data_IF_036551280869
#
_entry.id   IF_036551280869
#
_cell.length_a   1.000
_cell.length_b   1.000
_cell.length_c   1.000
_cell.angle_alpha   90.00
_cell.angle_beta   90.00
_cell.angle_gamma   90.00
#
_symmetry.space_group_name_H-M   'P 1'
#
loop_
_entity.id
_entity.type
_entity.pdbx_description
1 polymer ?
#
# COMPACT_ATOMS: atom_id res chain seq x y z
N UNK A 1 -0.12 -11.37 10.81
CA UNK A 1 -0.23 -11.69 11.79
C UNK A 1 0.58 -10.93 12.44
N UNK A 2 0.40 -10.54 13.64
CA UNK A 2 1.46 -9.44 14.68
C UNK A 2 1.50 -7.88 14.33
N UNK A 3 -0.33 -7.53 13.64
CA UNK A 3 0.11 -5.77 13.64
C UNK A 3 -0.14 -5.88 12.34
N UNK A 4 -0.37 -4.72 12.12
CA UNK A 4 -0.53 -3.31 11.01
C UNK A 4 -0.27 -2.59 11.01
N UNK A 5 0.78 -1.65 9.89
CA UNK A 5 1.12 -0.31 10.09
C UNK A 5 -0.29 0.64 10.14
N UNK A 6 -0.36 1.89 11.52
CA UNK A 6 -1.54 2.39 11.80
C UNK A 6 -2.10 3.59 10.66
N UNK A 7 -2.94 3.42 10.59
CA UNK A 7 -4.25 4.02 9.51
C UNK A 7 -4.33 3.56 8.29
N UNK A 8 -3.76 2.39 7.68
CA UNK A 8 -3.67 1.79 7.00
C UNK A 8 -4.90 1.12 6.30
N UNK A 9 -5.55 1.02 5.20
CA UNK A 9 -6.84 0.31 5.28
C UNK A 9 -6.40 -1.13 4.68
N UNK A 10 -7.04 -2.23 5.06
CA UNK A 10 -6.61 -3.44 4.58
C UNK A 10 -7.36 -3.64 3.29
N UNK A 11 -6.92 -3.60 2.26
CA UNK A 11 -7.42 -4.08 0.89
C UNK A 11 -7.21 -5.43 0.27
N UNK A 12 -7.51 -6.79 0.61
CA UNK A 12 -7.44 -7.52 0.01
C UNK A 12 -6.70 -8.02 -1.75
N UNK A 13 -5.73 -8.30 -2.00
CA UNK A 13 -5.09 -8.17 -3.48
C UNK A 13 -5.96 -9.19 -4.48
N UNK A 14 -6.51 -10.29 -3.53
CA UNK A 14 -7.54 -11.04 -4.51
C UNK A 14 -8.86 -10.18 -5.35
N UNK A 15 -9.36 -9.35 -4.63
CA UNK A 15 -10.82 -8.07 -4.74
C UNK A 15 -10.28 -6.81 -5.25
N UNK A 16 -9.32 -6.70 -5.07
CA UNK A 16 -8.22 -5.02 -5.45
C UNK A 16 -8.75 -5.31 -6.53
N UNK A 17 -8.25 -5.87 -8.07
CA UNK A 17 -8.44 -5.47 -9.43
C UNK A 17 -9.52 -5.08 -9.79
N UNK A 18 -10.92 -5.87 -9.52
CA UNK A 18 -12.44 -4.74 -9.87
C UNK A 18 -12.50 -3.59 -9.07
N UNK A 19 -12.06 -3.29 -7.82
CA UNK A 19 -11.68 -2.01 -7.38
C UNK A 19 -11.36 -1.09 -7.79
N UNK A 20 -10.27 -1.35 -9.02
CA UNK A 20 -9.25 0.41 -8.71
C UNK A 20 -9.50 1.31 -9.15
N UNK A 21 -10.97 1.70 -9.59
CA UNK A 21 -11.50 2.72 -10.19
C UNK A 21 -11.63 3.51 -9.12
N UNK A 22 -12.79 2.84 -8.11
CA UNK A 22 -13.13 3.10 -7.00
C UNK A 22 -11.87 4.17 -6.15
N UNK A 23 -10.99 3.16 -6.08
CA UNK A 23 -9.73 3.59 -5.38
C UNK A 23 -8.91 4.91 -6.18
N UNK A 24 -8.74 4.52 -6.74
CA UNK A 24 -8.63 5.93 -8.17
C UNK A 24 -9.48 6.98 -7.59
N UNK A 25 -10.33 7.37 -7.92
CA UNK A 25 -11.67 8.34 -7.62
C UNK A 25 -11.76 8.46 -5.75
N UNK A 26 -11.35 7.85 -5.27
CA UNK A 26 -11.37 8.20 -3.58
C UNK A 26 -9.71 8.98 -3.70
N UNK A 27 -8.74 8.56 -3.94
CA UNK A 27 -7.64 9.00 -3.72
C UNK A 27 -7.76 10.70 -4.59
N UNK A 28 -8.23 10.30 -5.67
CA UNK A 28 -7.98 11.73 -6.43
C UNK A 28 -9.01 13.01 -5.98
N UNK A 29 -10.21 12.65 -5.48
CA UNK A 29 -10.94 13.36 -4.84
C UNK A 29 -10.86 13.63 -3.48
N UNK A 30 -9.92 13.25 -3.33
CA UNK A 30 -9.16 13.30 -1.58
C UNK A 30 -7.81 14.17 -1.61
N UNK A 31 -7.41 14.45 -2.88
CA UNK A 31 -6.42 15.28 -3.48
C UNK A 31 -4.77 14.56 -2.43
N UNK A 32 -5.38 12.99 -2.72
CA UNK A 32 -4.46 11.99 -2.29
C UNK A 32 -3.30 11.97 -2.93
N UNK A 33 -2.01 12.18 -2.97
CA UNK A 33 -1.10 12.19 -3.67
C UNK A 33 -0.53 11.04 -4.01
N UNK A 34 -0.58 9.98 -3.12
CA UNK A 34 0.59 8.74 -2.83
C UNK A 34 -0.55 7.80 -2.55
N UNK A 35 -0.53 6.84 -2.99
CA UNK A 35 -0.81 5.34 -2.65
C UNK A 35 0.42 4.70 -2.37
N UNK A 36 0.54 3.88 -1.18
CA UNK A 36 1.57 3.15 -0.60
C UNK A 36 1.21 1.64 -0.37
N UNK A 37 1.46 0.33 -1.14
CA UNK A 37 0.88 -0.99 -0.94
C UNK A 37 1.94 -1.30 -0.33
N UNK A 38 1.72 -2.48 0.29
CA UNK A 38 1.98 -3.63 1.78
C UNK A 38 1.91 -4.56 1.50
N UNK A 39 2.75 -6.29 1.72
CA UNK A 39 2.40 -6.76 1.87
C UNK A 39 3.49 -7.58 3.16
N UNK A 40 3.68 -9.02 3.16
CA UNK A 40 4.55 -9.69 4.28
C UNK A 40 5.57 -8.87 4.05
N UNK A 41 6.12 -9.29 2.68
CA UNK A 41 7.59 -8.97 1.88
C UNK A 41 7.49 -7.56 0.98
N UNK A 42 6.47 -7.83 0.50
CA UNK A 42 5.62 -6.87 -0.65
C UNK A 42 6.84 -7.33 -2.13
N UNK A 43 6.66 -8.39 -2.01
CA UNK A 43 7.80 -9.16 -3.91
C UNK A 43 6.56 -10.09 -4.19
N UNK A 44 5.67 -9.86 -3.85
CA UNK A 44 4.89 -10.47 -4.59
C UNK A 44 2.98 -10.04 -4.99
N UNK A 45 2.07 -10.10 -3.52
CA UNK A 45 1.00 -8.98 -4.12
C UNK A 45 0.86 -7.65 -3.62
N UNK A 46 1.99 -6.94 -3.16
CA UNK A 46 2.33 -5.56 -2.83
C UNK A 46 2.78 -5.23 -4.20
N UNK A 47 3.57 -5.64 -4.91
CA UNK A 47 4.33 -5.41 -6.32
C UNK A 47 3.11 -5.20 -7.18
N UNK A 48 2.20 -6.67 -7.64
CA UNK A 48 1.08 -6.54 -8.56
C UNK A 48 0.05 -5.27 -8.02
N UNK A 49 -0.65 -5.36 -7.01
CA UNK A 49 -1.20 -4.20 -6.30
C UNK A 49 -0.98 -2.57 -6.54
N UNK A 50 0.33 -2.66 -6.42
CA UNK A 50 0.73 -1.24 -6.60
C UNK A 50 0.71 -0.96 -8.52
N UNK A 51 1.16 -1.91 -9.35
CA UNK A 51 1.26 -2.00 -10.92
C UNK A 51 -0.28 -1.41 -11.34
N UNK A 52 -1.09 -2.41 -10.71
CA UNK A 52 -2.25 -2.41 -11.60
C UNK A 52 -2.89 -0.93 -11.00
N UNK A 53 -2.60 -0.29 -10.06
CA UNK A 53 -3.00 0.94 -9.97
C UNK A 53 -2.39 2.47 -10.62
N UNK A 54 -0.82 1.83 -10.35
CA UNK A 54 0.20 2.45 -11.45
C UNK A 54 -0.24 2.36 -12.99
N UNK A 55 -0.93 1.63 -13.70
CA UNK A 55 -1.32 0.59 -14.80
C UNK A 55 -2.59 1.86 -15.00
N UNK A 56 -3.60 1.59 -14.22
CA UNK A 56 -4.94 2.53 -13.73
C UNK A 56 -4.57 3.71 -14.22
N UNK A 57 -3.77 4.29 -13.30
CA UNK A 57 -3.65 5.95 -13.30
C UNK A 57 -3.06 6.64 -14.46
N UNK A 58 -1.92 5.80 -15.23
CA UNK A 58 -1.13 5.98 -16.43
C UNK A 58 -2.55 6.09 -17.76
N UNK A 59 -3.07 5.15 -17.55
CA UNK A 59 -4.38 5.04 -18.62
C UNK A 59 -5.53 6.67 -17.94
N UNK A 60 -5.92 6.65 -17.19
CA UNK A 60 -7.20 7.79 -16.56
C UNK A 60 -6.26 9.01 -16.89
N UNK A 61 -4.74 8.94 -16.78
CA UNK A 61 -4.47 10.10 -17.17
C UNK A 61 -4.43 10.44 -18.34
N UNK A 62 -3.80 9.48 -19.12
CA UNK A 62 -3.83 9.86 -20.79
C UNK A 62 -5.13 10.27 -21.38
N UNK A 63 -6.44 9.86 -20.95
CA UNK A 63 -7.79 10.35 -21.20
C UNK A 63 -7.74 11.44 -20.68
N UNK A 64 -7.62 11.67 -19.28
CA UNK A 64 -8.33 13.07 -18.66
C UNK A 64 -7.60 14.48 -19.23
N UNK A 65 -6.72 14.17 -19.48
CA UNK A 65 -4.97 15.19 -18.84
C UNK A 65 -5.32 16.38 -17.67
N UNK A 66 -5.41 15.82 -16.57
CA UNK A 66 -5.48 16.53 -15.48
C UNK A 66 -4.63 17.61 -15.40
N UNK A 67 -4.48 18.67 -14.50
CA UNK A 67 -3.80 19.89 -14.52
C UNK A 67 -3.32 19.92 -12.99
N UNK A 68 -3.62 19.04 -12.26
CA UNK A 68 -3.07 19.23 -10.86
C UNK A 68 -2.22 17.71 -10.61
N UNK A 69 -1.87 17.44 -9.84
CA UNK A 69 -1.00 16.60 -8.96
C UNK A 69 -0.82 15.37 -9.26
N UNK A 70 -0.22 14.59 -10.04
CA UNK A 70 -0.76 13.20 -10.29
C UNK A 70 -0.66 12.50 -9.28
N UNK A 71 -1.36 11.62 -9.33
CA UNK A 71 -1.80 10.59 -8.30
C UNK A 71 -0.86 9.17 -8.28
N UNK A 72 0.17 9.16 -7.47
CA UNK A 72 1.66 7.69 -7.66
C UNK A 72 1.00 6.54 -6.75
N UNK A 73 1.39 5.35 -7.30
CA UNK A 73 0.80 3.75 -6.37
C UNK A 73 2.30 3.41 -6.74
N UNK A 74 2.87 2.97 -5.46
CA UNK A 74 4.28 2.22 -5.26
C UNK A 74 3.74 1.57 -4.24
N UNK A 75 5.03 1.00 -3.96
CA UNK A 75 5.35 0.08 -3.01
C UNK A 75 6.35 0.31 -1.54
N UNK A 76 5.67 -0.23 -0.61
CA UNK A 76 6.59 -0.07 1.22
C UNK A 76 7.90 -1.48 0.31
N UNK A 77 8.73 -0.86 -0.24
CA UNK A 77 9.89 -2.03 -0.32
C UNK A 77 9.72 -2.69 1.47
N UNK A 78 10.76 -4.13 1.14
CA UNK A 78 10.51 -4.87 2.41
C UNK A 78 8.93 -5.51 3.20
N UNK A 79 7.87 -4.72 2.73
CA UNK A 79 6.64 -4.88 3.13
C UNK A 79 7.16 -4.55 4.56
N UNK A 80 5.46 -5.19 5.48
CA UNK A 80 5.47 -5.29 6.76
C UNK A 80 6.60 -5.94 7.78
N UNK A 81 7.09 -7.08 7.12
CA UNK A 81 8.43 -7.22 7.63
C UNK A 81 9.64 -6.94 7.84
N UNK A 82 9.45 -5.85 6.47
CA UNK A 82 10.87 -4.52 6.36
C UNK A 82 10.41 -3.20 7.33
N UNK A 83 9.49 -3.04 7.35
CA UNK A 83 8.97 -2.12 8.53
C UNK A 83 9.77 -2.67 9.90
N UNK A 84 9.14 -3.77 10.36
CA UNK A 84 9.16 -4.29 11.74
C UNK A 84 10.51 -4.50 12.07
N UNK A 85 11.63 -4.85 10.86
CA UNK A 85 12.98 -5.33 11.07
C UNK A 85 14.01 -3.33 11.57
N UNK A 86 13.02 -2.36 11.12
CA UNK A 86 13.03 -1.44 11.25
C UNK A 86 13.64 -0.87 12.78
N UNK A 87 12.74 -1.65 13.61
CA UNK A 87 12.74 -1.24 15.07
C UNK A 87 11.92 -0.60 15.51
N UNK A 88 12.32 -0.17 16.91
CA UNK A 88 11.13 0.55 17.24
C UNK A 88 10.28 1.92 17.00
N UNK A 89 11.57 2.89 16.00
CA UNK A 89 11.09 3.81 15.85
C UNK A 89 9.88 3.22 14.36
N UNK A 90 10.11 2.14 14.14
CA UNK A 90 8.30 1.91 12.95
C UNK A 90 7.65 1.16 13.78
N UNK A 91 7.79 0.48 14.78
CA UNK A 91 6.61 -0.97 15.30
C UNK A 91 5.89 0.30 16.28
N UNK A 92 6.38 1.24 16.52
CA UNK A 92 5.48 2.31 17.62
C UNK A 92 4.03 2.43 16.55
N UNK A 93 4.42 2.50 15.35
CA UNK A 93 3.61 3.02 14.54
C UNK A 93 2.80 1.57 13.90
N UNK A 94 2.67 0.71 14.48
CA UNK A 94 1.54 -0.37 14.68
C UNK A 94 0.72 -0.53 15.17
N UNK A 95 -0.91 -1.03 14.75
CA UNK A 95 -2.24 -1.48 15.80
C UNK A 95 -1.77 -2.64 15.48
N UNK A 96 -1.96 -3.21 16.93
CA UNK A 96 -2.10 -4.78 16.82
C UNK A 96 -0.77 -5.30 17.04
N UNK A 97 0.57 -4.51 17.16
CA UNK A 97 2.09 -5.12 17.22
C UNK A 97 1.89 -6.41 18.68
N UNK A 98 2.56 -7.70 18.39
CA UNK A 98 2.45 -8.68 18.83
C UNK A 98 3.96 -9.08 18.88
N UNK A 99 5.08 -9.13 19.57
CA UNK A 99 6.41 -8.57 19.75
C UNK A 99 6.99 -10.08 19.08
N UNK A 100 6.35 -11.04 20.16
CA UNK A 100 6.47 -12.51 20.38
C UNK A 100 6.21 -13.09 18.61
N UNK A 101 5.42 -12.58 17.33
CA UNK A 101 5.02 -13.15 16.34
C UNK A 101 5.89 -12.81 15.52
N UNK A 102 7.09 -11.87 16.26
CA UNK A 102 7.88 -11.20 14.68
C UNK A 102 9.33 -11.90 15.22
N UNK A 103 9.48 -12.58 16.88
CA UNK A 103 10.61 -13.25 16.91
C UNK A 103 11.04 -14.80 16.37
N UNK A 104 9.66 -15.20 16.00
CA UNK A 104 9.63 -16.36 15.07
C UNK A 104 10.33 -16.86 13.98
N UNK A 105 10.89 -15.74 13.13
CA UNK A 105 11.35 -15.69 11.95
C UNK A 105 12.72 -15.40 11.62
N UNK A 106 13.65 -16.09 11.69
CA UNK A 106 15.05 -16.84 11.22
C UNK A 106 14.98 -17.93 10.31
#
# INVERSE_FOLDING_TARGET
QGGTIKHSINLPAQTLHPSLATVYNLCTSSQIPLVIFYCGSSRGRGSRAAGWLADYIADANEKARPTGPVLESVILKGGIKGWVNGGEEYTRWMDGFEEEVWKKGD
#
